data_IF_322337072070
#
_entry.id   IF_322337072070
#
_cell.length_a   1.000
_cell.length_b   1.000
_cell.length_c   1.000
_cell.angle_alpha   90.00
_cell.angle_beta   90.00
_cell.angle_gamma   90.00
#
_symmetry.space_group_name_H-M   'P 1'
#
loop_
_entity.id
_entity.type
_entity.pdbx_description
1 polymer ?
#
# COMPACT_ATOMS: atom_id res chain seq x y z
N UNK A 1 13.31 20.97 -19.60
CA UNK A 1 11.86 20.42 -19.37
C UNK A 1 10.99 21.16 -17.94
N UNK A 2 9.92 21.49 -18.10
CA UNK A 2 9.22 21.25 -17.00
C UNK A 2 8.42 20.81 -17.08
N UNK A 3 8.16 19.75 -15.20
CA UNK A 3 7.27 19.01 -15.02
C UNK A 3 6.45 19.21 -14.00
N UNK A 4 5.40 19.38 -14.30
CA UNK A 4 4.35 19.73 -13.32
C UNK A 4 3.48 18.14 -12.83
N UNK A 5 3.37 17.98 -11.51
CA UNK A 5 2.95 17.36 -10.53
C UNK A 5 1.34 17.58 -10.34
N UNK A 6 0.32 16.24 -10.61
CA UNK A 6 -0.41 16.34 -9.84
C UNK A 6 -1.18 15.84 -8.93
N UNK A 7 -0.75 16.96 -7.94
CA UNK A 7 -1.24 17.20 -6.39
C UNK A 7 -2.61 16.32 -5.72
N UNK A 8 -3.43 16.32 -6.78
CA UNK A 8 -5.06 16.51 -6.45
C UNK A 8 -5.08 14.76 -5.99
N UNK A 9 -3.80 14.07 -5.61
CA UNK A 9 -4.20 13.05 -4.52
C UNK A 9 -3.68 12.84 -3.71
N UNK A 10 -3.33 13.83 -3.34
CA UNK A 10 -3.16 14.60 -1.43
C UNK A 10 -4.49 13.93 -0.55
N UNK A 11 -4.25 13.08 0.40
CA UNK A 11 -5.37 12.72 1.42
C UNK A 11 -4.49 11.47 2.39
N UNK A 12 -5.77 11.59 3.14
CA UNK A 12 -5.25 10.13 4.24
C UNK A 12 -5.33 8.69 3.83
N UNK A 13 -4.97 8.60 2.61
CA UNK A 13 -4.73 7.43 2.18
C UNK A 13 -3.54 6.91 1.51
N UNK A 14 -3.53 5.62 1.13
CA UNK A 14 -2.09 5.07 0.96
C UNK A 14 -1.39 5.75 -0.22
N UNK A 15 -2.29 6.75 -1.39
CA UNK A 15 -1.59 7.43 -2.37
C UNK A 15 -1.67 8.33 -2.06
N UNK A 16 -2.20 9.06 -1.32
CA UNK A 16 -2.39 10.21 -0.90
C UNK A 16 -0.91 10.13 -0.08
N UNK A 17 -0.16 9.17 0.99
CA UNK A 17 0.87 9.64 1.29
C UNK A 17 1.91 9.28 0.56
N UNK A 18 2.04 8.54 -0.83
CA UNK A 18 2.74 8.76 -1.50
C UNK A 18 2.89 9.79 -2.32
N UNK A 19 2.04 10.22 -2.82
CA UNK A 19 1.84 12.02 -3.28
C UNK A 19 2.80 13.39 -2.51
N UNK A 20 2.18 13.21 -0.99
CA UNK A 20 3.14 14.22 -0.04
C UNK A 20 4.55 13.83 0.19
N UNK A 21 5.31 12.49 0.33
CA UNK A 21 6.29 12.29 0.12
C UNK A 21 7.43 12.69 -0.60
N UNK A 22 6.76 12.32 -2.20
CA UNK A 22 7.07 12.68 -3.04
C UNK A 22 7.51 14.23 -3.23
N UNK A 23 6.05 14.83 -3.24
CA UNK A 23 6.28 16.29 -3.50
C UNK A 23 7.37 17.26 -2.68
N UNK A 24 7.45 16.22 -1.20
CA UNK A 24 7.98 17.34 -0.58
C UNK A 24 9.79 16.79 -0.61
N UNK A 25 9.87 15.95 -1.72
CA UNK A 25 11.45 15.64 -2.05
C UNK A 25 11.87 16.18 -3.40
N UNK A 26 10.56 16.06 -3.98
CA UNK A 26 11.04 16.45 -5.86
C UNK A 26 10.67 18.15 -5.97
N UNK A 27 10.04 18.67 -5.43
CA UNK A 27 9.47 19.93 -5.06
C UNK A 27 9.11 20.47 -6.53
N UNK A 28 8.43 19.72 -7.32
CA UNK A 28 7.80 20.15 -8.88
C UNK A 28 6.48 20.92 -8.56
N UNK A 29 7.24 21.63 -9.62
CA UNK A 29 5.69 23.08 -9.70
C UNK A 29 4.01 22.04 -9.36
N UNK A 30 2.81 22.54 -9.23
CA UNK A 30 1.48 21.31 -9.00
C UNK A 30 1.10 21.56 -10.12
N UNK A 31 0.77 20.73 -10.85
CA UNK A 31 -0.16 21.34 -12.04
C UNK A 31 -1.52 21.96 -11.52
N UNK A 32 -1.92 22.76 -12.19
CA UNK A 32 -3.07 23.67 -12.04
C UNK A 32 -4.06 23.19 -13.03
N UNK A 33 -4.92 22.26 -11.98
CA UNK A 33 -6.04 21.70 -11.97
C UNK A 33 -6.78 20.82 -11.07
N UNK A 34 -8.46 21.60 -11.05
CA UNK A 34 -9.13 21.04 -10.31
C UNK A 34 -9.93 19.70 -10.74
N UNK A 35 -10.70 19.06 -9.38
CA UNK A 35 -11.44 17.91 -9.49
C UNK A 35 -11.21 16.76 -8.56
N UNK A 36 -11.99 15.82 -8.59
CA UNK A 36 -11.40 14.32 -8.48
C UNK A 36 -10.47 13.57 -8.95
N UNK A 37 -9.28 13.23 -9.11
CA UNK A 37 -8.73 12.46 -9.84
C UNK A 37 -9.05 10.90 -10.22
N UNK A 38 -9.92 10.39 -9.47
CA UNK A 38 -10.48 9.10 -9.22
C UNK A 38 -11.73 9.09 -9.93
N UNK A 39 -12.56 10.74 -10.80
CA UNK A 39 -13.69 11.04 -11.37
C UNK A 39 -14.03 9.80 -12.46
N UNK A 40 -14.88 9.49 -13.38
CA UNK A 40 -14.59 8.75 -14.54
C UNK A 40 -14.01 9.93 -15.92
N UNK A 41 -14.70 11.16 -15.41
CA UNK A 41 -14.86 12.00 -16.00
C UNK A 41 -13.10 12.85 -16.03
N UNK A 42 -12.12 12.37 -15.54
CA UNK A 42 -11.01 12.71 -15.13
C UNK A 42 -9.86 12.86 -16.06
N UNK A 43 -9.89 11.79 -17.30
CA UNK A 43 -9.22 11.54 -17.76
C UNK A 43 -9.29 12.90 -19.31
N UNK A 44 -10.47 13.03 -19.55
CA UNK A 44 -10.76 14.33 -20.75
C UNK A 44 -10.64 15.41 -20.09
N UNK A 45 -10.34 15.80 -18.57
CA UNK A 45 -9.88 17.09 -17.42
C UNK A 45 -8.41 17.21 -17.82
N UNK A 46 -8.10 16.30 -17.52
CA UNK A 46 -6.25 15.66 -17.49
C UNK A 46 -5.83 16.27 -18.91
N UNK A 47 -6.89 15.26 -20.37
CA UNK A 47 -5.99 15.68 -21.57
C UNK A 47 -6.10 17.45 -21.81
N UNK A 48 -7.66 18.02 -21.22
CA UNK A 48 -7.81 19.39 -21.90
C UNK A 48 -6.74 20.42 -21.15
N UNK A 49 -6.15 19.76 -20.08
CA UNK A 49 -5.10 20.62 -19.03
C UNK A 49 -3.68 20.33 -19.80
N UNK A 50 -3.72 19.46 -19.87
CA UNK A 50 -2.25 19.31 -20.58
C UNK A 50 -2.33 19.60 -21.84
N UNK A 51 -3.18 19.88 -22.75
CA UNK A 51 -3.35 20.75 -24.48
C UNK A 51 -2.77 22.20 -24.07
N UNK A 52 -3.37 22.71 -22.78
CA UNK A 52 -3.15 24.36 -22.10
C UNK A 52 -1.69 24.29 -22.00
N UNK A 53 -0.62 22.81 -21.82
CA UNK A 53 0.50 23.61 -21.08
C UNK A 53 1.76 23.75 -22.45
N UNK A 54 2.47 24.58 -22.23
CA UNK A 54 3.69 25.06 -23.19
C UNK A 54 4.42 23.38 -23.62
N UNK A 55 4.49 23.73 -25.12
CA UNK A 55 5.32 22.16 -25.51
C UNK A 55 6.44 21.40 -24.80
N UNK A 56 7.45 22.31 -24.15
CA UNK A 56 8.38 22.28 -23.16
C UNK A 56 8.20 21.45 -22.26
N UNK A 57 7.10 20.80 -21.57
CA UNK A 57 6.86 20.83 -20.46
C UNK A 57 6.22 18.95 -20.43
N UNK A 58 5.95 18.49 -19.20
CA UNK A 58 5.92 16.83 -19.03
C UNK A 58 5.26 17.11 -17.47
N UNK A 59 4.22 16.28 -17.18
CA UNK A 59 3.40 15.70 -16.31
C UNK A 59 3.68 14.72 -15.71
N UNK A 60 3.65 14.30 -14.28
CA UNK A 60 3.81 13.16 -13.45
C UNK A 60 2.28 13.39 -12.84
N UNK A 61 2.08 12.04 -12.69
CA UNK A 61 1.08 11.24 -11.64
C UNK A 61 1.41 10.90 -10.88
N UNK A 62 1.14 10.77 -9.09
CA UNK A 62 1.39 10.11 -8.31
C UNK A 62 0.21 8.68 -8.17
N UNK A 63 -0.47 8.60 -9.04
CA UNK A 63 -1.73 8.03 -9.04
C UNK A 63 -2.08 7.42 -10.54
N UNK A 64 -3.11 6.38 -10.21
CA UNK A 64 -3.26 6.00 -11.50
C UNK A 64 -4.19 6.83 -12.61
N UNK A 65 -4.82 7.80 -12.17
CA UNK A 65 -5.38 8.69 -13.38
C UNK A 65 -4.67 9.26 -14.23
N UNK A 66 -4.82 9.04 -15.65
CA UNK A 66 -4.32 9.21 -16.77
C UNK A 66 -4.82 9.94 -17.96
N UNK A 67 -4.35 10.73 -18.33
CA UNK A 67 -5.10 11.76 -19.64
C UNK A 67 -5.99 10.65 -20.79
N UNK A 68 -6.80 10.86 -21.35
CA UNK A 68 -7.60 10.62 -22.42
C UNK A 68 -6.85 9.94 -23.58
N UNK A 69 -5.69 11.33 -24.26
CA UNK A 69 -4.78 11.35 -24.93
C UNK A 69 -3.69 11.83 -24.06
N UNK A 70 -2.73 11.22 -24.66
CA UNK A 70 -1.27 11.74 -24.00
C UNK A 70 -0.25 12.14 -24.81
N UNK A 71 -0.66 13.70 -25.14
CA UNK A 71 0.09 14.75 -26.04
C UNK A 71 1.03 15.55 -25.52
N UNK A 72 1.56 15.28 -24.17
CA UNK A 72 3.04 15.65 -23.73
C UNK A 72 3.52 14.24 -22.99
N UNK A 73 4.79 14.58 -22.95
CA UNK A 73 5.84 12.97 -21.99
C UNK A 73 4.76 13.18 -20.55
N UNK A 74 4.41 12.04 -20.61
CA UNK A 74 3.73 11.69 -19.09
C UNK A 74 4.46 10.18 -18.37
N UNK A 75 4.59 10.81 -17.15
CA UNK A 75 4.87 9.60 -15.93
C UNK A 75 3.63 9.40 -14.97
N UNK A 76 3.41 8.04 -14.76
CA UNK A 76 2.31 7.89 -13.60
C UNK A 76 2.59 6.51 -13.06
N UNK A 77 1.98 6.55 -11.40
CA UNK A 77 1.79 5.64 -10.78
C UNK A 77 1.23 4.62 -10.82
N UNK A 78 1.33 3.17 -11.17
CA UNK A 78 -0.02 2.38 -11.10
C UNK A 78 0.61 1.43 -9.65
N UNK A 79 -0.17 1.78 -8.44
CA UNK A 79 0.05 0.81 -7.33
C UNK A 79 -0.08 -0.47 -7.23
N UNK A 80 -0.93 -0.74 -8.06
CA UNK A 80 -1.71 -2.48 -7.83
C UNK A 80 -2.47 -2.42 -9.23
N UNK A 81 -2.89 -3.55 -9.89
CA UNK A 81 -4.01 -4.19 -10.90
C UNK A 81 -4.91 -4.76 -9.60
N UNK A 82 -4.89 -4.21 -8.22
CA UNK A 82 -6.16 -5.16 -7.35
C UNK A 82 -7.93 -5.13 -8.04
N UNK A 83 -8.09 -3.74 -9.15
CA UNK A 83 -9.29 -3.98 -9.81
C UNK A 83 -9.42 -4.65 -11.03
N UNK A 84 -8.60 -5.66 -11.56
CA UNK A 84 -8.22 -6.27 -12.68
C UNK A 84 -8.22 -7.76 -11.93
N UNK A 85 -7.16 -8.00 -10.98
CA UNK A 85 -6.71 -9.24 -10.32
C UNK A 85 -7.90 -9.74 -9.21
N UNK A 86 -8.96 -8.96 -8.58
CA UNK A 86 -9.69 -9.09 -7.67
C UNK A 86 -11.27 -8.93 -8.33
N UNK A 87 -12.04 -9.00 -9.03
CA UNK A 87 -13.30 -8.93 -9.50
C UNK A 87 -14.54 -8.27 -8.61
N UNK A 88 -14.29 -8.72 -6.95
CA UNK A 88 -14.86 -8.11 -6.05
C UNK A 88 -14.48 -6.62 -5.75
N UNK A 89 -13.54 -6.61 -6.01
CA UNK A 89 -13.31 -4.67 -5.56
C UNK A 89 -13.46 -3.91 -6.69
N UNK A 90 -13.96 -4.52 -8.15
CA UNK A 90 -14.32 -3.67 -9.19
C UNK A 90 -15.54 -3.52 -9.86
N UNK A 91 -15.82 -2.61 -10.77
CA UNK A 91 -17.04 -2.20 -11.09
C UNK A 91 -17.07 -2.09 -12.64
N UNK A 92 -18.21 -2.23 -13.25
CA UNK A 92 -18.35 -2.14 -15.08
C UNK A 92 -17.31 -1.01 -15.47
N UNK A 93 -17.38 0.38 -14.98
CA UNK A 93 -16.83 1.22 -15.36
C UNK A 93 -15.30 1.46 -14.89
N UNK A 94 -14.67 0.61 -13.97
CA UNK A 94 -13.72 0.53 -13.39
C UNK A 94 -12.79 -0.46 -14.11
N UNK A 95 -13.11 -1.66 -14.79
CA UNK A 95 -13.25 -2.08 -16.11
C UNK A 95 -12.57 -1.65 -17.55
N UNK A 96 -13.72 -0.93 -18.12
CA UNK A 96 -13.47 -0.06 -18.72
C UNK A 96 -12.40 0.89 -19.32
N UNK A 97 -12.12 1.49 -17.92
CA UNK A 97 -11.14 2.74 -17.92
C UNK A 97 -9.91 1.65 -17.56
N UNK A 98 -9.20 0.84 -17.01
CA UNK A 98 -8.21 0.28 -16.63
C UNK A 98 -8.11 -0.51 -18.18
N UNK A 99 -9.08 -0.82 -18.98
CA UNK A 99 -8.41 -1.80 -20.26
C UNK A 99 -8.59 -0.85 -21.39
N UNK A 100 -9.44 0.07 -21.48
CA UNK A 100 -9.41 1.15 -22.57
C UNK A 100 -8.54 2.61 -22.67
N UNK A 101 -8.14 2.89 -21.10
CA UNK A 101 -7.63 4.26 -21.02
C UNK A 101 -6.23 4.13 -20.71
N UNK A 102 -6.01 3.09 -19.21
CA UNK A 102 -4.88 3.08 -18.50
C UNK A 102 -3.96 2.60 -19.35
N UNK A 103 -4.08 1.05 -20.22
CA UNK A 103 -3.59 0.26 -20.92
C UNK A 103 -2.91 1.14 -21.94
N UNK A 104 -3.69 1.86 -22.13
CA UNK A 104 -3.05 2.37 -23.64
C UNK A 104 -1.89 3.07 -23.41
N UNK A 105 -2.51 3.92 -21.92
CA UNK A 105 -1.52 5.18 -21.62
C UNK A 105 -0.16 4.66 -21.38
N UNK A 106 -0.02 3.17 -20.74
CA UNK A 106 1.34 2.05 -20.80
C UNK A 106 1.70 2.36 -22.03
N UNK A 107 1.62 2.23 -23.16
CA UNK A 107 1.90 1.96 -24.07
C UNK A 107 2.61 3.53 -24.53
N UNK A 108 1.86 4.53 -24.26
CA UNK A 108 2.12 5.73 -24.76
C UNK A 108 2.93 6.45 -23.89
N UNK A 109 2.82 6.89 -22.73
CA UNK A 109 3.44 7.35 -22.04
C UNK A 109 4.79 7.04 -21.67
N UNK A 110 5.28 8.22 -21.17
CA UNK A 110 6.97 7.78 -21.20
C UNK A 110 7.34 6.34 -20.41
N UNK A 111 6.85 6.54 -18.77
CA UNK A 111 6.85 5.52 -18.24
C UNK A 111 6.30 5.47 -17.63
N UNK A 112 5.72 4.08 -16.87
CA UNK A 112 4.70 3.66 -15.63
C UNK A 112 5.45 3.40 -14.97
N UNK A 113 5.38 4.10 -13.46
CA UNK A 113 6.27 3.51 -12.39
C UNK A 113 5.34 2.91 -11.60
N UNK A 114 5.85 2.00 -10.85
CA UNK A 114 4.96 1.22 -9.64
C UNK A 114 5.89 0.87 -8.18
N UNK A 115 5.56 0.09 -7.18
CA UNK A 115 5.68 0.46 -6.19
C UNK A 115 6.49 -1.44 -5.68
N UNK A 116 6.11 -1.92 -6.14
CA UNK A 116 6.57 -3.81 -6.23
C UNK A 116 7.27 -4.38 -7.47
N UNK A 117 8.14 -5.38 -7.40
CA UNK A 117 8.47 -6.33 -8.58
C UNK A 117 6.91 -6.82 -9.05
N UNK A 118 6.67 -7.64 -7.88
CA UNK A 118 5.08 -7.97 -8.10
C UNK A 118 4.28 -7.14 -8.99
N UNK A 119 3.96 -6.06 -8.32
CA UNK A 119 3.48 -5.18 -9.14
C UNK A 119 3.78 -4.28 -10.64
N UNK A 120 4.81 -4.55 -10.83
CA UNK A 120 5.73 -4.35 -12.02
C UNK A 120 5.40 -5.60 -12.82
N UNK A 121 5.32 -7.12 -13.00
CA UNK A 121 5.45 -7.77 -13.68
C UNK A 121 3.95 -8.08 -13.84
N UNK A 122 3.03 -7.62 -13.13
CA UNK A 122 1.44 -8.07 -13.18
C UNK A 122 1.33 -6.85 -13.98
N UNK A 123 2.02 -5.88 -14.50
CA UNK A 123 1.39 -4.68 -15.38
C UNK A 123 2.00 -4.75 -16.18
N UNK A 124 3.32 -5.12 -16.49
CA UNK A 124 3.96 -5.58 -17.83
C UNK A 124 2.85 -6.69 -18.51
N UNK A 125 2.70 -7.65 -17.84
CA UNK A 125 1.59 -9.11 -17.97
C UNK A 125 0.25 -8.10 -18.92
N UNK A 126 0.04 -7.62 -18.02
CA UNK A 126 -1.58 -7.32 -18.43
C UNK A 126 -1.88 -6.09 -19.01
N UNK A 127 -0.32 -5.22 -18.97
CA UNK A 127 -0.58 -4.18 -20.24
C UNK A 127 -0.05 -4.99 -21.58
N UNK A 128 0.73 -5.82 -21.46
CA UNK A 128 1.61 -6.54 -22.48
C UNK A 128 2.36 -5.11 -23.37
N UNK A 129 3.27 -4.62 -22.32
CA UNK A 129 4.27 -3.77 -22.69
C UNK A 129 5.72 -4.01 -22.69
N UNK A 130 6.57 -3.53 -23.23
CA UNK A 130 8.24 -4.15 -22.82
C UNK A 130 8.67 -3.83 -21.28
N UNK A 131 9.23 -4.22 -21.06
CA UNK A 131 9.33 -4.14 -19.53
C UNK A 131 10.47 -2.89 -18.98
N UNK A 132 10.64 -2.02 -19.74
CA UNK A 132 11.66 -1.05 -19.38
C UNK A 132 10.24 0.07 -19.79
N UNK A 133 9.41 -0.43 -20.19
CA UNK A 133 8.26 0.49 -19.99
C UNK A 133 7.65 0.83 -18.31
N UNK A 134 7.78 0.15 -17.31
CA UNK A 134 7.37 -0.36 -16.29
C UNK A 134 8.24 -0.19 -15.09
N UNK A 135 8.60 0.49 -14.42
CA UNK A 135 9.79 0.84 -13.24
C UNK A 135 9.10 0.99 -11.93
N UNK A 136 10.15 -0.28 -11.24
CA UNK A 136 9.81 -0.46 -9.67
C UNK A 136 10.35 0.41 -9.05
N UNK A 137 10.02 1.60 -8.46
CA UNK A 137 10.37 2.55 -7.64
C UNK A 137 10.26 2.29 -6.01
N UNK A 138 9.86 1.46 -5.85
CA UNK A 138 9.43 0.70 -4.72
C UNK A 138 8.54 1.65 -3.81
N UNK A 139 8.54 1.53 -2.67
CA UNK A 139 7.98 2.66 -1.66
C UNK A 139 8.77 2.69 -0.21
N UNK A 140 8.67 4.19 0.28
CA UNK A 140 9.04 4.39 1.60
C UNK A 140 7.96 4.35 2.96
N UNK A 141 8.90 4.07 4.03
CA UNK A 141 8.33 4.39 5.91
C UNK A 141 8.32 5.90 5.77
N UNK A 142 7.19 6.21 6.57
CA UNK A 142 7.27 7.55 7.32
C UNK A 142 8.91 7.63 8.27
N UNK A 143 9.06 8.93 8.80
CA UNK A 143 9.96 8.71 9.50
C UNK A 143 9.24 8.66 11.29
N UNK A 144 8.08 8.98 11.06
CA UNK A 144 7.34 8.63 12.44
C UNK A 144 6.68 7.45 13.35
N UNK A 145 6.98 6.27 12.24
CA UNK A 145 7.02 5.09 12.46
C UNK A 145 8.53 4.47 12.87
N UNK A 146 9.00 4.47 14.19
CA UNK A 146 9.78 4.00 14.80
C UNK A 146 10.28 3.29 16.25
N UNK A 147 11.23 2.56 16.42
CA UNK A 147 11.26 1.74 17.61
C UNK A 147 10.91 2.50 19.06
N UNK A 148 11.54 4.20 18.89
CA UNK A 148 10.77 4.69 20.46
C UNK A 148 10.11 5.11 20.48
N UNK A 149 8.76 5.10 19.89
CA UNK A 149 7.46 5.95 20.11
C UNK A 149 6.58 5.33 21.11
N UNK A 150 6.53 6.01 21.88
CA UNK A 150 4.95 5.45 23.46
C UNK A 150 4.28 5.17 22.39
N UNK A 151 4.61 3.39 23.13
CA UNK A 151 3.81 1.84 22.92
C UNK A 151 2.24 2.67 23.39
N UNK A 152 1.21 2.45 22.96
CA UNK A 152 -0.21 2.04 23.07
C UNK A 152 -0.35 0.95 24.34
N UNK A 153 -0.87 1.47 25.57
CA UNK A 153 -0.65 0.57 26.66
C UNK A 153 -2.49 0.44 27.10
N UNK A 154 -3.14 -0.47 26.22
CA UNK A 154 -4.60 -0.08 27.37
C UNK A 154 -4.92 -1.27 28.42
N UNK A 155 -3.60 -1.81 29.13
CA UNK A 155 -3.80 -2.34 29.98
C UNK A 155 -4.18 -3.80 29.95
N UNK A 156 -4.45 -4.49 28.30
CA UNK A 156 -3.78 -5.66 28.11
C UNK A 156 -2.86 -6.09 26.64
N UNK A 157 -2.60 -7.35 27.04
CA UNK A 157 -1.88 -7.43 25.51
C UNK A 157 -2.55 -7.70 24.54
N UNK A 158 -2.25 -7.34 23.25
CA UNK A 158 -2.93 -7.45 21.94
C UNK A 158 -2.21 -8.01 20.40
N UNK A 159 -2.93 -8.56 19.36
CA UNK A 159 -2.54 -8.46 18.46
C UNK A 159 -3.41 -6.74 17.72
N UNK A 160 -2.80 -6.73 16.79
CA UNK A 160 -3.18 -5.65 15.96
C UNK A 160 -3.33 -5.93 14.70
N UNK A 161 -4.45 -5.40 13.45
CA UNK A 161 -4.81 -6.10 12.75
C UNK A 161 -5.53 -4.74 12.25
N UNK A 162 -4.43 -4.52 10.83
CA UNK A 162 -4.92 -2.50 9.90
C UNK A 162 -5.50 -3.33 8.69
N UNK A 163 -6.94 -2.87 8.24
CA UNK A 163 -7.66 -2.57 7.42
C UNK A 163 -8.76 -2.18 7.15
N UNK A 164 -9.41 -2.18 6.53
CA UNK A 164 -10.77 -1.18 5.85
C UNK A 164 -11.85 -2.23 5.40
N UNK A 165 -12.26 -3.18 5.97
CA UNK A 165 -13.23 -3.66 5.27
C UNK A 165 -13.29 -4.33 3.77
N UNK A 166 -12.09 -4.09 3.37
CA UNK A 166 -12.09 -4.51 1.81
C UNK A 166 -11.91 -6.27 2.07
N UNK A 167 -12.60 -6.48 1.54
CA UNK A 167 -12.29 -8.29 0.99
C UNK A 167 -11.04 -8.89 1.30
N UNK A 168 -10.41 -8.46 0.21
CA UNK A 168 -8.56 -8.41 0.24
C UNK A 168 -7.76 -8.66 1.52
N UNK A 169 -8.40 -7.47 2.44
CA UNK A 169 -7.86 -7.45 3.93
C UNK A 169 -8.15 -8.92 4.31
N UNK A 170 -8.36 -9.46 4.40
CA UNK A 170 -8.71 -10.97 4.95
C UNK A 170 -9.44 -11.04 6.54
N UNK A 171 -9.92 -9.96 7.07
CA UNK A 171 -10.27 -9.63 8.16
C UNK A 171 -10.83 -10.57 8.63
N UNK A 172 -11.94 -11.82 7.92
CA UNK A 172 -12.48 -12.60 8.70
C UNK A 172 -11.80 -13.68 9.19
N UNK A 173 -10.98 -14.41 7.92
CA UNK A 173 -10.22 -15.44 8.34
C UNK A 173 -9.24 -14.84 9.42
N UNK A 174 -8.21 -13.50 9.70
CA UNK A 174 -7.79 -13.43 11.00
C UNK A 174 -8.88 -13.25 11.99
N UNK A 175 -10.36 -13.35 12.67
CA UNK A 175 -10.60 -13.29 13.52
C UNK A 175 -11.19 -14.85 13.47
N UNK A 176 -11.57 -15.77 12.67
CA UNK A 176 -11.35 -17.03 12.71
C UNK A 176 -10.18 -17.46 13.56
N UNK A 177 -9.51 -17.53 12.96
CA UNK A 177 -7.68 -17.54 13.27
C UNK A 177 -7.70 -17.35 14.86
N UNK A 178 -7.90 -16.39 15.02
CA UNK A 178 -7.66 -16.03 16.49
C UNK A 178 -8.46 -16.20 17.51
N UNK A 179 -10.12 -16.72 16.81
CA UNK A 179 -10.96 -17.58 17.54
C UNK A 179 -10.61 -18.97 18.35
N UNK A 180 -9.64 -19.79 17.24
CA UNK A 180 -9.57 -21.00 17.38
C UNK A 180 -8.16 -21.65 17.92
N UNK A 181 -7.35 -20.23 18.05
CA UNK A 181 -6.11 -20.17 18.72
C UNK A 181 -6.07 -20.47 19.53
N UNK A 182 -4.85 -21.79 20.66
CA UNK A 182 -4.48 -21.81 21.64
C UNK A 182 -3.73 -20.88 22.65
N UNK A 183 -4.15 -19.46 22.91
CA UNK A 183 -3.46 -18.42 23.49
C UNK A 183 -3.95 -17.98 24.58
N UNK A 184 -3.70 -17.24 25.52
CA UNK A 184 -3.71 -16.30 26.66
C UNK A 184 -5.09 -15.91 26.42
N UNK A 185 -6.47 -16.05 27.46
CA UNK A 185 -7.65 -15.90 27.23
C UNK A 185 -7.59 -14.24 26.89
N UNK A 186 -6.67 -13.01 27.49
CA UNK A 186 -6.34 -11.88 28.10
C UNK A 186 -6.32 -11.22 26.89
N UNK A 187 -5.52 -11.89 26.07
CA UNK A 187 -5.44 -11.36 24.74
C UNK A 187 -5.93 -11.01 24.13
N UNK A 188 -6.44 -9.61 23.13
CA UNK A 188 -6.97 -9.17 22.33
C UNK A 188 -6.81 -8.87 21.09
N UNK A 189 -7.86 -8.85 19.91
CA UNK A 189 -7.39 -8.69 18.75
C UNK A 189 -8.08 -7.13 18.68
N UNK A 190 -7.54 -6.41 18.55
CA UNK A 190 -7.38 -4.60 17.68
C UNK A 190 -7.52 -4.41 16.31
N UNK A 191 -8.28 -4.22 15.55
CA UNK A 191 -8.54 -3.48 14.31
C UNK A 191 -8.81 -1.99 13.77
N UNK A 192 -8.11 -1.84 13.22
CA UNK A 192 -8.81 -0.28 13.13
C UNK A 192 -9.85 -0.28 11.97
N UNK A 193 -10.37 1.08 11.46
CA UNK A 193 -11.35 1.21 11.40
C UNK A 193 -12.64 1.00 12.08
N UNK A 194 -14.40 1.38 11.57
CA UNK A 194 -15.23 1.02 12.19
C UNK A 194 -15.71 -0.68 12.06
N UNK A 195 -16.40 -1.65 12.90
CA UNK A 195 -16.91 -2.64 12.50
C UNK A 195 -18.27 -2.57 11.37
N UNK A 196 -17.76 -3.36 10.72
CA UNK A 196 -19.36 -3.50 10.04
C UNK A 196 -19.80 -4.76 10.61
N UNK A 197 -21.41 -5.39 10.39
CA UNK A 197 -22.02 -6.35 11.00
C UNK A 197 -21.51 -7.83 10.39
N UNK A 198 -21.10 -7.91 9.15
CA UNK A 198 -20.35 -8.96 8.90
C UNK A 198 -19.41 -9.89 9.68
N UNK A 199 -18.26 -8.69 10.29
CA UNK A 199 -17.12 -8.79 11.39
C UNK A 199 -17.70 -8.84 12.43
N UNK A 200 -18.73 -8.25 13.08
CA UNK A 200 -19.63 -8.57 14.30
C UNK A 200 -20.22 -9.63 14.47
N UNK A 201 -21.11 -10.19 13.62
CA UNK A 201 -22.15 -11.22 13.63
C UNK A 201 -20.74 -12.81 14.01
N UNK A 202 -20.07 -12.26 12.79
CA UNK A 202 -19.20 -13.13 13.20
C UNK A 202 -17.97 -13.75 14.56
N UNK A 203 -17.64 -12.37 14.88
CA UNK A 203 -16.83 -12.63 16.31
C UNK A 203 -18.32 -12.96 17.75
N UNK A 204 -19.35 -12.65 17.40
CA UNK A 204 -20.36 -12.92 17.91
C UNK A 204 -20.57 -14.63 18.37
N UNK A 205 -20.52 -15.21 16.65
CA UNK A 205 -21.24 -16.90 16.15
C UNK A 205 -19.62 -17.70 16.96
N UNK A 206 -18.57 -16.67 16.87
CA UNK A 206 -17.17 -17.30 17.43
C UNK A 206 -16.67 -17.44 18.89
N UNK A 207 -17.62 -16.71 19.69
CA UNK A 207 -17.64 -16.31 21.36
C UNK A 207 -16.60 -15.80 21.98
N UNK A 208 -16.06 -14.68 20.55
CA UNK A 208 -15.09 -13.22 20.99
C UNK A 208 -15.07 -12.38 20.82
N UNK A 209 -16.23 -12.09 21.32
CA UNK A 209 -17.07 -10.62 20.67
C UNK A 209 -15.97 -9.53 22.34
N UNK A 210 -16.35 -9.99 23.43
CA UNK A 210 -15.54 -9.55 23.87
C UNK A 210 -14.10 -9.27 24.29
N UNK A 211 -13.22 -10.10 23.24
CA UNK A 211 -11.73 -9.88 22.86
C UNK A 211 -11.63 -9.28 21.92
N UNK A 212 -12.34 -8.67 21.01
CA UNK A 212 -12.28 -7.54 20.11
C UNK A 212 -12.59 -6.25 20.08
N UNK A 213 -11.71 -5.88 19.57
CA UNK A 213 -11.91 -4.06 19.77
C UNK A 213 -11.68 -3.54 17.82
N UNK A 214 -12.35 -2.48 18.12
CA UNK A 214 -12.39 -1.95 16.44
C UNK A 214 -12.31 -0.25 17.20
N UNK A 215 -11.18 0.10 17.02
CA UNK A 215 -10.83 1.47 16.97
C UNK A 215 -11.10 2.75 16.03
N UNK A 216 -12.10 2.15 15.56
CA UNK A 216 -12.71 3.31 14.14
C UNK A 216 -11.09 3.65 13.79
N UNK A 217 -11.68 5.56 13.10
CA UNK A 217 -10.56 5.88 12.05
C UNK A 217 -9.70 6.03 13.33
N UNK A 218 -8.48 5.38 13.07
CA UNK A 218 -6.92 5.85 14.05
C UNK A 218 -6.71 6.77 13.38
N UNK A 219 -6.14 8.29 13.65
CA UNK A 219 -5.60 9.37 13.14
C UNK A 219 -3.83 8.65 12.66
N UNK A 220 -3.44 9.42 11.86
CA UNK A 220 -2.12 8.94 11.12
C UNK A 220 -0.96 9.04 12.29
N UNK A 221 -1.10 9.97 13.34
CA UNK A 221 0.12 9.98 14.34
C UNK A 221 -0.27 8.91 15.44
N UNK A 222 -1.09 8.40 15.55
CA UNK A 222 -1.47 7.65 16.99
C UNK A 222 -0.95 6.08 16.20
N UNK A 223 -1.04 6.00 14.84
CA UNK A 223 -0.58 4.69 14.56
C UNK A 223 0.62 3.71 14.85
N UNK A 224 1.59 4.89 15.17
CA UNK A 224 3.03 4.13 15.48
C UNK A 224 2.94 3.75 17.00
N UNK A 225 1.83 4.26 17.82
CA UNK A 225 1.83 3.72 18.84
C UNK A 225 0.83 2.48 19.21
N UNK A 226 0.15 2.45 18.31
CA UNK A 226 -0.55 1.18 18.07
C UNK A 226 0.39 -0.36 17.57
N UNK A 227 1.08 0.52 16.77
CA UNK A 227 1.90 -0.76 16.21
C UNK A 227 3.15 -1.38 17.36
N UNK A 228 3.76 -0.34 18.00
CA UNK A 228 4.44 -0.27 18.68
C UNK A 228 4.27 -1.22 20.45
N UNK A 229 2.86 -1.25 20.97
CA UNK A 229 2.57 -1.80 21.60
C UNK A 229 1.77 -3.08 21.50
N UNK A 230 1.54 -3.66 19.98
CA UNK A 230 1.26 -4.83 19.74
C UNK A 230 2.61 -6.04 20.35
N UNK A 231 2.45 -6.80 20.90
CA UNK A 231 2.49 -8.20 20.49
C UNK A 231 3.07 -8.47 18.90
N UNK A 232 2.06 -8.16 17.94
CA UNK A 232 2.66 -8.57 16.28
C UNK A 232 1.47 -8.32 15.86
N UNK A 233 2.02 -7.41 14.62
CA UNK A 233 0.87 -6.97 13.67
C UNK A 233 0.15 -8.50 12.89
N UNK A 234 -1.33 -8.72 12.64
CA UNK A 234 -1.27 -9.71 12.04
C UNK A 234 -2.14 -8.87 10.61
N UNK A 235 -1.33 -9.70 9.73
CA UNK A 235 -1.68 -8.83 8.36
C UNK A 235 -1.83 -9.86 6.87
N UNK A 236 -2.96 -11.10 6.98
CA UNK A 236 -2.83 -12.02 6.40
C UNK A 236 -3.12 -11.57 4.80
N UNK A 237 -3.09 -10.51 4.40
CA UNK A 237 -4.16 -9.71 3.28
C UNK A 237 -3.74 -10.49 1.54
N UNK A 238 -4.87 -10.94 1.10
CA UNK A 238 -4.75 -11.72 -0.15
C UNK A 238 -4.73 -10.97 -1.08
N UNK A 239 -4.39 -9.27 -1.28
CA UNK A 239 -4.17 -8.98 -1.96
C UNK A 239 -3.10 -7.59 -1.86
N UNK A 240 -2.22 -7.13 -1.66
CA UNK A 240 -1.19 -6.24 -1.66
C UNK A 240 -0.50 -5.45 -3.20
N UNK A 241 -0.01 -4.20 -3.41
CA UNK A 241 0.56 -3.71 -4.07
C UNK A 241 2.21 -4.06 -3.82
N UNK A 242 1.88 -3.19 -2.38
CA UNK A 242 3.07 -2.84 -1.40
C UNK A 242 3.35 -4.21 -0.05
N UNK A 243 2.36 -3.17 0.58
CA UNK A 243 2.19 -4.05 1.98
C UNK A 243 2.63 -2.75 3.00
N UNK A 244 2.33 -1.55 2.83
CA UNK A 244 2.43 -0.62 3.85
C UNK A 244 2.52 -0.72 5.55
N UNK A 245 1.26 -1.42 6.22
CA UNK A 245 1.40 -1.73 7.09
C UNK A 245 2.63 -2.79 7.81
N UNK A 246 2.91 -3.54 6.59
CA UNK A 246 4.09 -4.72 7.07
C UNK A 246 5.57 -3.55 7.46
N UNK A 247 5.58 -2.67 6.65
CA UNK A 247 7.02 -1.78 6.94
C UNK A 247 6.69 -0.66 8.19
N UNK A 248 5.50 -0.65 8.37
CA UNK A 248 5.05 0.22 9.50
C UNK A 248 5.43 -0.50 10.74
N UNK A 249 4.92 -1.61 11.15
CA UNK A 249 4.94 -2.61 11.75
C UNK A 249 6.36 -2.79 12.21
N UNK A 250 7.24 -2.92 11.13
CA UNK A 250 8.55 -3.27 11.22
C UNK A 250 9.86 -2.00 11.57
N UNK A 251 9.10 -0.82 11.72
CA UNK A 251 9.99 0.35 11.76
C UNK A 251 9.29 0.21 13.00
N UNK A 252 8.31 0.30 13.87
CA UNK A 252 8.20 -0.12 15.07
C UNK A 252 8.72 -1.10 15.98
N UNK A 253 9.63 -2.18 15.30
CA UNK A 253 10.17 -2.65 15.76
C UNK A 253 9.16 -4.07 16.24
N UNK A 254 7.51 -3.97 15.70
CA UNK A 254 6.48 -4.88 16.01
C UNK A 254 6.97 -6.05 15.22
N UNK A 255 6.84 -7.34 15.29
CA UNK A 255 6.59 -8.92 15.07
C UNK A 255 5.38 -8.82 14.11
N UNK A 256 5.79 -9.13 12.63
CA UNK A 256 4.97 -9.03 11.82
C UNK A 256 4.32 -10.92 11.04
N UNK A 257 3.03 -10.85 11.44
CA UNK A 257 2.33 -12.38 10.56
C UNK A 257 2.36 -11.73 9.29
N UNK A 258 2.49 -12.08 8.23
CA UNK A 258 1.99 -11.45 6.81
C UNK A 258 1.48 -12.91 5.68
N UNK A 259 1.30 -12.12 4.32
CA UNK A 259 0.61 -13.73 3.16
C UNK A 259 2.82 -14.03 2.76
N UNK A 260 2.17 -15.26 2.04
CA UNK A 260 3.52 -15.91 1.26
C UNK A 260 3.16 -15.18 -0.27
N UNK A 261 2.13 -14.13 -0.10
CA UNK A 261 1.66 -14.24 -2.00
C UNK A 261 1.92 -12.48 -2.28
N UNK A 262 1.46 -12.41 -3.32
CA UNK A 262 1.37 -10.85 -3.59
C UNK A 262 3.06 -10.26 -3.23
N UNK A 263 2.84 -8.95 -3.58
CA UNK A 263 4.09 -8.02 -2.72
C UNK A 263 4.65 -8.42 -1.46
N UNK A 264 4.01 -9.25 -0.81
CA UNK A 264 4.14 -9.49 0.35
C UNK A 264 5.67 -9.85 1.10
N UNK A 265 6.06 -11.17 0.38
CA UNK A 265 6.89 -11.76 0.35
C UNK A 265 8.75 -11.12 0.28
N UNK A 266 8.39 -10.02 -0.79
CA UNK A 266 9.28 -9.29 -1.68
C UNK A 266 9.42 -8.03 -0.36
N UNK A 267 8.18 -7.37 0.01
CA UNK A 267 8.35 -6.58 1.40
C UNK A 267 8.65 -7.35 2.94
N UNK A 268 8.34 -8.18 2.82
CA UNK A 268 8.86 -8.92 4.02
C UNK A 268 10.26 -9.63 4.34
N UNK A 269 11.24 -10.24 3.53
CA UNK A 269 11.75 -10.62 3.61
C UNK A 269 11.98 -11.80 3.92
N UNK A 270 12.78 -12.30 4.76
CA UNK A 270 13.03 -13.19 6.36
C UNK A 270 12.62 -12.35 7.51
N UNK A 271 11.97 -11.22 8.01
CA UNK A 271 11.82 -10.50 8.90
C UNK A 271 10.15 -10.47 9.77
N UNK A 272 9.38 -11.63 8.72
CA UNK A 272 8.24 -11.58 9.01
C UNK A 272 7.82 -13.67 9.19
N UNK A 273 6.65 -14.03 9.66
CA UNK A 273 6.24 -15.00 9.93
C UNK A 273 5.19 -15.19 7.93
N UNK A 274 5.71 -15.86 7.84
CA UNK A 274 5.05 -15.41 5.98
C UNK A 274 4.13 -16.89 5.62
N UNK A 275 2.60 -16.74 5.81
CA UNK A 275 1.84 -18.18 6.08
C UNK A 275 0.39 -18.19 4.31
N UNK A 276 0.04 -19.15 4.05
CA UNK A 276 -0.79 -18.82 3.19
C UNK A 276 -2.03 -18.18 3.88
N UNK A 277 -2.41 -17.06 3.06
CA UNK A 277 -3.73 -16.33 3.25
C UNK A 277 -4.93 -17.37 3.26
N UNK A 278 -4.90 -18.01 2.79
CA UNK A 278 -6.67 -18.66 2.40
C UNK A 278 -6.73 -19.74 3.61
N UNK A 279 -5.61 -20.31 4.55
CA UNK A 279 -5.55 -21.29 5.39
C UNK A 279 -5.64 -20.33 7.14
N UNK A 280 -6.76 -20.69 7.35
CA UNK A 280 -7.13 -20.64 8.68
C UNK A 280 -5.78 -21.29 9.75
N UNK A 281 -5.93 -22.27 9.14
CA UNK A 281 -5.08 -22.89 10.58
C UNK A 281 -3.41 -22.56 10.20
N UNK A 282 -2.82 -22.18 9.02
CA UNK A 282 -1.95 -21.46 9.29
C UNK A 282 -1.62 -20.09 10.05
N UNK A 283 -2.99 -18.95 9.52
CA UNK A 283 -2.72 -17.80 10.67
C UNK A 283 -3.10 -17.77 11.70
N UNK A 284 -3.78 -19.11 12.37
CA UNK A 284 -3.53 -19.78 13.93
C UNK A 284 -2.33 -20.18 14.20
N UNK A 285 -1.70 -20.80 13.74
CA UNK A 285 -0.23 -21.66 13.97
C UNK A 285 0.79 -20.81 14.20
N UNK A 286 0.61 -19.79 13.49
CA UNK A 286 1.46 -18.33 13.22
C UNK A 286 0.91 -17.15 14.43
N UNK A 287 -0.34 -17.31 15.07
CA UNK A 287 -1.05 -16.88 15.83
C UNK A 287 -0.33 -17.07 17.46
N UNK A 288 -0.31 -18.41 17.40
CA UNK A 288 -0.31 -19.40 18.40
C UNK A 288 1.58 -18.89 18.83
N UNK A 289 2.28 -19.41 17.82
CA UNK A 289 3.63 -18.79 17.72
C UNK A 289 3.92 -17.46 18.71
N UNK A 290 3.73 -16.66 17.68
CA UNK A 290 3.88 -15.11 18.09
C UNK A 290 3.30 -14.99 19.33
N UNK A 291 2.29 -15.80 19.82
CA UNK A 291 1.88 -15.44 21.29
C UNK A 291 3.09 -16.28 22.42
N UNK A 292 2.98 -17.22 22.25
CA UNK A 292 3.89 -18.16 23.27
C UNK A 292 5.43 -18.36 22.86
N UNK A 293 6.31 -17.10 22.08
CA UNK A 293 7.35 -17.21 21.43
C UNK A 293 7.97 -16.20 21.83
N UNK A 294 8.42 -15.70 22.71
CA UNK A 294 8.94 -14.30 22.97
C UNK A 294 10.16 -13.88 22.32
N UNK A 295 10.85 -15.45 22.11
CA UNK A 295 12.61 -15.41 21.40
C UNK A 295 12.42 -15.06 19.81
N UNK A 296 11.25 -15.96 19.63
CA UNK A 296 10.89 -15.24 18.13
C UNK A 296 10.65 -14.25 17.53
N UNK A 297 9.62 -13.36 18.66
CA UNK A 297 8.99 -11.95 18.23
C UNK A 297 10.59 -10.96 18.60
N UNK A 298 11.44 -11.61 19.59
CA UNK A 298 12.30 -10.75 19.63
C UNK A 298 13.30 -10.49 18.03
N UNK A 299 13.51 -12.17 17.75
CA UNK A 299 14.19 -12.19 16.51
C UNK A 299 13.76 -11.45 15.30
N UNK A 300 12.04 -11.51 15.12
CA UNK A 300 11.80 -10.85 13.76
C UNK A 300 11.52 -9.08 14.16
N UNK A 301 11.48 -8.72 15.04
CA UNK A 301 11.42 -7.37 15.66
C UNK A 301 13.03 -6.97 15.31
N UNK A 302 14.02 -7.46 15.61
CA UNK A 302 15.73 -7.03 14.63
C UNK A 302 15.59 -7.25 14.00
N UNK A 303 15.29 -8.31 13.11
CA UNK A 303 15.21 -8.29 11.66
C UNK A 303 14.22 -7.54 10.97
N UNK A 304 13.18 -6.96 11.19
CA UNK A 304 12.28 -6.10 10.95
C UNK A 304 13.03 -4.46 11.17
N UNK A 305 13.68 -4.23 11.87
CA UNK A 305 14.25 -3.04 12.08
C UNK A 305 15.75 -3.07 11.03
N UNK A 306 16.12 -4.00 10.57
CA UNK A 306 17.26 -4.18 9.82
C UNK A 306 16.66 -3.64 7.97
N UNK A 307 15.23 -4.67 7.97
CA UNK A 307 14.45 -5.01 7.25
C UNK A 307 14.49 -3.54 6.32
N UNK A 308 13.95 -2.73 7.39
CA UNK A 308 12.86 -1.56 7.31
C UNK A 308 14.43 -0.02 6.71
N UNK A 309 15.60 -0.43 6.84
CA UNK A 309 16.48 0.56 6.04
C UNK A 309 16.21 0.81 4.89
N UNK A 310 16.13 -0.60 4.20
CA UNK A 310 15.38 -0.55 2.74
C UNK A 310 14.72 0.33 2.18
N UNK A 311 13.54 0.58 3.25
CA UNK A 311 12.21 0.94 2.67
C UNK A 311 12.81 2.65 2.76
N UNK A 312 13.04 3.75 1.90
CA UNK A 312 13.47 4.97 2.78
C UNK A 312 12.93 5.57 1.69
N UNK A 313 12.26 6.86 1.96
CA UNK A 313 11.46 8.03 0.40
C UNK A 313 12.65 8.66 -0.20
N UNK A 314 13.95 8.39 0.33
CA UNK A 314 14.73 9.39 -0.52
C UNK A 314 15.20 8.26 -1.66
N UNK A 315 14.92 6.97 -1.38
CA UNK A 315 15.54 6.37 -2.30
C UNK A 315 14.63 6.25 -3.44
N UNK A 316 13.54 6.33 -2.71
CA UNK A 316 12.03 6.10 -3.99
C UNK A 316 12.56 7.23 -4.56
N UNK A 317 12.32 8.71 -4.18
CA UNK A 317 12.30 10.13 -4.78
C UNK A 317 13.56 9.82 -5.67
N UNK A 318 14.52 9.73 -5.69
CA UNK A 318 16.16 9.69 -6.58
C UNK A 318 15.72 8.57 -7.47
N UNK A 319 14.95 7.54 -7.38
CA UNK A 319 14.40 6.78 -8.17
C UNK A 319 13.42 7.22 -9.76
N UNK A 320 12.54 8.40 -9.25
CA UNK A 320 11.81 9.15 -9.70
C UNK A 320 12.51 10.21 -10.73
N UNK A 321 13.68 11.00 -9.67
CA UNK A 321 14.59 11.76 -10.24
C UNK A 321 15.61 11.01 -11.47
N UNK A 322 15.83 9.89 -11.22
CA UNK A 322 16.22 9.35 -12.70
C UNK A 322 15.64 9.37 -14.00
N UNK A 323 14.35 8.63 -13.47
CA UNK A 323 13.05 8.80 -14.44
C UNK A 323 12.74 10.05 -15.58
N UNK A 324 12.88 10.99 -14.25
CA UNK A 324 12.58 12.09 -15.18
C UNK A 324 13.81 13.26 -15.61
N UNK A 325 15.17 12.80 -14.97
CA UNK A 325 16.27 13.17 -16.23
C UNK A 325 16.06 11.93 -17.44
N UNK A 326 16.24 10.91 -17.15
CA UNK A 326 16.61 10.41 -18.50
C UNK A 326 14.60 11.16 -19.71
N UNK A 327 13.87 11.50 -19.66
CA UNK A 327 12.79 11.97 -19.97
C UNK A 327 13.41 13.05 -20.21
N UNK A 328 13.57 14.15 -19.96
CA UNK A 328 14.21 14.77 -20.21
C UNK A 328 15.74 15.17 -21.71
N UNK A 329 16.33 14.05 -21.37
CA UNK A 329 17.33 13.88 -22.29
C UNK A 329 16.61 13.59 -23.81
N UNK A 330 15.94 12.52 -23.46
CA UNK A 330 15.16 11.52 -24.88
C UNK A 330 14.49 13.13 -25.55
N UNK A 331 13.90 13.90 -24.80
CA UNK A 331 12.91 14.67 -25.30
C UNK A 331 13.97 16.01 -26.41
N UNK A 332 15.22 16.03 -25.54
CA UNK A 332 16.28 16.87 -26.39
C UNK A 332 16.43 16.13 -27.97
N UNK A 333 16.52 14.97 -27.95
CA UNK A 333 16.71 14.89 -28.81
C UNK A 333 16.11 14.41 -29.69
N UNK A 334 14.89 14.11 -29.92
CA UNK A 334 13.60 14.56 -30.74
C UNK A 334 13.14 16.20 -30.77
#
# INVERSE_FOLDING_TARGET
MIVFYDYRWAGDHGIGRVTRMLDARLRLAHLNISGNPASPVDPLRLFLAMLKLPKNTAVFSPGYNVPLFVVRPYIFIIHDLNHIDRPENSNFLKKIYYNCILRRTCHKAFRALTVSEFSRQRIISWARVPEGRVINIGNGVDVNYRPDVDPYRPGYEYLFCVGNRKEHKNEARVLEAFANAVIDPAIRLIFTGNPNEKLMSLARNLDVEKRVEFMGRVPEGDLPGLYRGALALIFPSLYEGFGLPVVEAMACGTPVLTSNTTSLPEVAGDAALLVDPTSVEQIKGGIERLCSDPELRRMLSEKGLQRVKLFKWENVADKVKTVLQKMELENKND
#
